data_IF_254108192225
#
_entry.id   IF_254108192225
#
_cell.length_a   1.000
_cell.length_b   1.000
_cell.length_c   1.000
_cell.angle_alpha   90.00
_cell.angle_beta   90.00
_cell.angle_gamma   90.00
#
_symmetry.space_group_name_H-M   'P 1'
#
loop_
_entity.id
_entity.type
_entity.pdbx_description
1 polymer ?
#
# COMPACT_ATOMS: atom_id res chain seq x y z
N UNK A 1 -19.47 -6.53 21.70
CA UNK A 1 -18.93 -7.42 21.13
C UNK A 1 -20.65 -7.74 20.56
N UNK A 2 -21.80 -7.53 19.41
CA UNK A 2 -22.09 -8.47 18.78
C UNK A 2 -21.96 -9.93 18.11
N UNK A 3 -22.00 -10.67 19.00
CA UNK A 3 -22.10 -12.20 18.43
C UNK A 3 -23.23 -12.29 17.37
N UNK A 4 -22.61 -12.53 16.12
CA UNK A 4 -23.13 -13.16 15.08
C UNK A 4 -24.01 -14.24 15.19
N UNK A 5 -25.03 -14.87 14.32
CA UNK A 5 -25.25 -15.93 14.45
C UNK A 5 -24.12 -16.83 13.07
N UNK A 6 -24.76 -18.19 13.35
CA UNK A 6 -23.63 -19.15 12.68
C UNK A 6 -23.44 -18.22 10.92
N UNK A 7 -25.06 -18.29 10.76
CA UNK A 7 -24.92 -17.62 9.50
C UNK A 7 -24.47 -16.62 8.50
N UNK A 8 -24.14 -15.60 9.70
CA UNK A 8 -23.69 -14.36 9.80
C UNK A 8 -22.08 -14.49 9.00
N UNK A 9 -21.57 -15.47 9.91
CA UNK A 9 -20.27 -16.06 9.71
C UNK A 9 -19.94 -17.03 8.14
N UNK A 10 -20.90 -17.90 8.20
CA UNK A 10 -21.03 -18.37 6.74
C UNK A 10 -21.06 -17.31 5.56
N UNK A 11 -21.73 -16.64 5.12
CA UNK A 11 -22.44 -15.56 4.37
C UNK A 11 -21.07 -14.98 4.36
N UNK A 12 -20.63 -14.41 5.54
CA UNK A 12 -19.47 -13.58 5.31
C UNK A 12 -18.26 -14.28 4.57
N UNK A 13 -17.87 -15.06 4.78
CA UNK A 13 -16.51 -16.39 4.19
C UNK A 13 -17.12 -16.89 2.95
N UNK A 14 -18.55 -17.08 2.88
CA UNK A 14 -18.76 -17.02 1.12
C UNK A 14 -18.69 -16.20 0.08
N UNK A 15 -18.93 -14.84 0.67
CA UNK A 15 -18.47 -13.13 -0.11
C UNK A 15 -16.98 -12.99 -0.36
N UNK A 16 -15.92 -13.43 0.80
CA UNK A 16 -14.85 -13.23 0.97
C UNK A 16 -14.55 -14.36 -0.16
N UNK A 17 -14.82 -15.57 -0.34
CA UNK A 17 -14.65 -16.30 -1.21
C UNK A 17 -14.44 -16.06 -2.02
N UNK A 18 -16.01 -15.84 -2.73
CA UNK A 18 -16.25 -15.84 -4.13
C UNK A 18 -15.64 -14.27 -4.95
N UNK A 19 -15.11 -13.09 -4.18
CA UNK A 19 -14.12 -12.32 -4.08
C UNK A 19 -12.59 -12.94 -4.67
N UNK A 20 -12.43 -13.62 -3.94
CA UNK A 20 -11.02 -13.96 -4.14
C UNK A 20 -10.82 -15.16 -5.19
N UNK A 21 -11.76 -15.82 -5.65
CA UNK A 21 -11.76 -16.90 -6.57
C UNK A 21 -11.85 -16.16 -7.83
N UNK A 22 -12.36 -14.69 -8.17
CA UNK A 22 -12.43 -14.04 -9.27
C UNK A 22 -10.82 -13.88 -9.65
N UNK A 23 -9.71 -13.55 -8.71
CA UNK A 23 -8.28 -12.76 -9.18
C UNK A 23 -8.61 -11.60 -9.76
N UNK A 24 -9.78 -10.53 -9.99
CA UNK A 24 -9.73 -9.70 -10.52
C UNK A 24 -9.24 -8.63 -10.22
N UNK A 25 -9.20 -8.88 -8.37
CA UNK A 25 -9.10 -7.78 -7.34
C UNK A 25 -9.98 -6.55 -7.66
N UNK A 26 -10.03 -5.52 -7.29
CA UNK A 26 -10.59 -4.33 -6.32
C UNK A 26 -10.85 -3.85 -7.93
N UNK A 27 -10.13 -3.75 -8.46
CA UNK A 27 -9.97 -2.96 -10.03
C UNK A 27 -10.76 -3.83 -10.91
N UNK A 28 -10.63 -4.86 -10.90
CA UNK A 28 -12.31 -5.66 -11.63
C UNK A 28 -13.73 -5.29 -11.18
N UNK A 29 -13.80 -5.18 -9.83
CA UNK A 29 -15.33 -4.40 -9.51
C UNK A 29 -15.17 -2.83 -10.26
N UNK A 30 -14.38 -2.01 -10.01
CA UNK A 30 -14.31 -0.88 -10.92
C UNK A 30 -14.50 -1.17 -12.42
N UNK A 31 -13.98 -1.94 -13.11
CA UNK A 31 -13.78 -2.00 -14.43
C UNK A 31 -15.40 -2.48 -14.94
N UNK A 32 -15.67 -3.04 -14.04
CA UNK A 32 -16.89 -4.01 -14.10
C UNK A 32 -18.34 -2.73 -13.71
N UNK A 33 -17.95 -1.35 -12.93
CA UNK A 33 -18.99 -0.78 -13.22
C UNK A 33 -19.80 -1.01 -12.33
N UNK A 34 -19.31 -1.35 -10.93
CA UNK A 34 -19.97 -2.14 -10.08
C UNK A 34 -20.41 -0.12 -9.24
N UNK A 35 -22.02 -0.23 -8.97
CA UNK A 35 -22.66 1.38 -8.58
C UNK A 35 -22.63 0.79 -6.83
N UNK A 36 -22.32 0.18 -6.34
CA UNK A 36 -22.97 -0.60 -5.05
C UNK A 36 -21.72 -0.77 -3.98
N UNK A 37 -21.05 -0.84 -3.16
CA UNK A 37 -19.80 -1.07 -2.35
C UNK A 37 -20.21 -2.66 -1.82
N UNK A 38 -19.21 -3.74 -2.31
CA UNK A 38 -19.41 -5.29 -1.71
C UNK A 38 -19.49 -4.85 -0.16
N UNK A 39 -20.35 -5.65 0.72
CA UNK A 39 -20.52 -5.73 2.22
C UNK A 39 -19.08 -5.63 2.58
N UNK A 40 -18.45 -6.54 1.68
CA UNK A 40 -16.55 -6.97 2.49
C UNK A 40 -15.54 -5.49 2.33
N UNK A 41 -16.23 -4.73 1.59
CA UNK A 41 -15.30 -3.44 2.09
C UNK A 41 -16.10 -2.26 2.76
N UNK A 42 -17.30 -2.58 3.47
CA UNK A 42 -17.64 -1.62 4.35
C UNK A 42 -17.21 -1.90 5.74
N UNK A 43 -16.48 -0.58 6.16
CA UNK A 43 -16.44 -0.37 7.15
C UNK A 43 -17.81 -0.45 8.58
N UNK A 44 -17.44 -0.78 9.56
CA UNK A 44 -18.61 -0.83 10.93
C UNK A 44 -18.41 0.45 10.94
N UNK A 45 -19.63 1.22 11.38
CA UNK A 45 -19.61 2.92 12.36
C UNK A 45 -18.86 2.77 13.50
N UNK A 46 -18.84 1.79 14.24
CA UNK A 46 -17.95 1.62 15.36
C UNK A 46 -16.28 1.98 14.81
N UNK A 47 -16.20 1.81 14.12
CA UNK A 47 -14.56 1.33 13.25
C UNK A 47 -14.62 3.18 12.73
N UNK A 48 -15.44 3.99 12.48
CA UNK A 48 -15.24 5.29 11.94
C UNK A 48 -15.55 6.07 12.63
N UNK A 49 -16.09 5.88 14.23
CA UNK A 49 -16.16 7.14 15.50
C UNK A 49 -14.86 7.08 16.00
N UNK A 50 -13.62 7.04 15.30
CA UNK A 50 -12.98 8.18 15.68
C UNK A 50 -13.43 9.66 14.84
N UNK A 51 -13.60 10.61 16.04
CA UNK A 51 -13.65 11.96 15.90
C UNK A 51 -12.45 12.11 15.07
N UNK A 52 -13.02 12.92 13.94
CA UNK A 52 -12.31 13.68 12.78
C UNK A 52 -12.08 14.76 13.40
N UNK A 53 -10.54 15.27 13.80
CA UNK A 53 -10.49 16.12 14.33
C UNK A 53 -11.15 17.51 13.93
N UNK A 54 -12.08 18.90 14.13
CA UNK A 54 -13.06 19.15 13.08
C UNK A 54 -11.54 20.34 12.40
N UNK A 55 -11.64 20.09 10.80
CA UNK A 55 -11.52 20.47 9.77
C UNK A 55 -11.24 22.00 10.32
N UNK A 56 -10.18 22.93 11.37
CA UNK A 56 -10.10 24.14 11.01
C UNK A 56 -8.89 24.08 10.14
N UNK A 57 -9.53 24.69 9.14
CA UNK A 57 -8.53 25.07 8.56
C UNK A 57 -7.29 25.94 8.52
N UNK A 58 -6.84 26.51 9.96
CA UNK A 58 -6.33 27.77 10.96
C UNK A 58 -5.42 26.41 11.60
N UNK A 59 -5.49 24.93 11.44
CA UNK A 59 -3.88 24.55 12.02
C UNK A 59 -2.94 24.04 10.48
N UNK A 60 -2.46 24.51 10.16
CA UNK A 60 -1.74 23.26 8.97
C UNK A 60 -0.43 22.95 10.00
N UNK A 61 -0.98 21.68 10.33
CA UNK A 61 0.25 20.76 10.72
C UNK A 61 1.04 20.41 9.34
N UNK A 62 2.54 21.12 9.16
CA UNK A 62 3.36 20.50 8.09
C UNK A 62 4.18 19.30 9.00
N UNK A 63 3.78 18.58 8.01
CA UNK A 63 4.93 17.46 8.69
C UNK A 63 6.53 18.05 8.42
N UNK A 64 7.48 16.96 9.37
CA UNK A 64 8.99 17.60 9.05
C UNK A 64 9.78 17.64 7.39
N UNK A 65 9.82 18.28 7.23
CA UNK A 65 10.84 17.75 5.97
C UNK A 65 12.32 18.10 5.95
N UNK A 66 13.03 16.89 5.76
CA UNK A 66 14.84 16.93 5.90
C UNK A 66 15.24 16.62 4.56
N UNK A 67 16.25 17.76 4.53
CA UNK A 67 17.06 17.90 3.32
C UNK A 67 18.00 17.43 3.03
N UNK A 68 18.07 16.66 1.92
CA UNK A 68 19.21 15.65 1.90
C UNK A 68 20.44 16.21 1.52
N UNK A 69 19.98 17.17 0.68
CA UNK A 69 21.80 18.26 -0.08
C UNK A 69 22.78 17.96 1.41
N UNK A 70 23.63 17.84 0.27
CA UNK A 70 25.19 17.37 0.64
C UNK A 70 25.29 16.86 1.73
N UNK A 71 24.43 15.48 1.66
CA UNK A 71 24.68 14.19 2.79
C UNK A 71 26.50 13.96 2.18
N UNK A 72 26.48 14.13 1.02
CA UNK A 72 27.70 13.19 0.52
C UNK A 72 28.98 13.82 0.44
N UNK A 73 28.88 15.16 1.57
CA UNK A 73 30.02 16.80 0.72
C UNK A 73 31.14 16.49 1.77
N UNK A 74 32.22 15.84 1.07
CA UNK A 74 33.58 15.84 1.65
C UNK A 74 34.06 16.63 2.76
N UNK A 75 33.30 17.07 3.60
CA UNK A 75 33.53 18.26 4.52
C UNK A 75 33.34 17.64 6.18
N UNK A 76 34.24 16.66 6.23
CA UNK A 76 33.90 15.99 8.00
C UNK A 76 33.25 15.28 8.24
N UNK A 77 31.66 15.26 7.46
CA UNK A 77 30.49 14.66 8.16
C UNK A 77 29.61 15.86 8.90
N UNK A 78 29.78 17.23 9.01
CA UNK A 78 29.10 17.49 9.61
C UNK A 78 27.78 17.90 9.05
N UNK A 79 27.34 17.67 7.85
CA UNK A 79 26.12 18.04 6.99
C UNK A 79 24.92 16.74 7.33
N UNK A 80 25.96 15.78 7.50
CA UNK A 80 25.49 13.88 7.70
C UNK A 80 24.83 13.90 9.18
N UNK A 81 25.96 14.47 9.87
CA UNK A 81 24.92 14.38 11.70
C UNK A 81 23.79 15.22 11.96
N UNK A 82 23.86 16.79 11.15
CA UNK A 82 22.45 17.37 10.82
C UNK A 82 21.30 16.58 10.78
N UNK A 83 21.38 15.92 9.49
CA UNK A 83 20.62 15.21 8.83
C UNK A 83 19.87 13.83 10.05
N UNK A 84 21.56 13.35 10.29
CA UNK A 84 20.67 12.48 11.20
C UNK A 84 20.23 12.87 12.59
N UNK A 85 20.68 13.73 13.30
CA UNK A 85 19.65 14.63 14.07
C UNK A 85 18.50 14.80 13.47
N UNK A 86 18.60 15.28 12.83
CA UNK A 86 16.70 16.24 12.32
C UNK A 86 16.32 14.53 11.89
N UNK A 87 16.35 13.45 11.46
CA UNK A 87 15.83 12.29 11.22
C UNK A 87 15.72 11.64 12.69
N UNK A 88 16.55 11.71 13.64
CA UNK A 88 16.46 11.33 15.25
C UNK A 88 14.62 12.21 16.06
N UNK A 89 14.94 13.11 15.66
CA UNK A 89 13.87 14.39 16.25
C UNK A 89 12.91 14.57 15.35
N UNK A 90 12.53 14.17 14.49
CA UNK A 90 11.19 14.03 13.53
C UNK A 90 10.81 12.31 13.76
N UNK A 91 11.48 11.61 14.16
CA UNK A 91 10.75 10.06 14.61
C UNK A 91 10.71 10.22 16.10
N UNK A 92 11.35 10.85 16.89
CA UNK A 92 10.67 10.83 18.24
C UNK A 92 9.00 11.64 18.52
N UNK A 93 9.14 12.91 17.50
CA UNK A 93 8.17 13.47 17.83
C UNK A 93 6.83 13.27 17.06
N UNK A 94 7.38 13.04 15.52
CA UNK A 94 6.14 12.51 14.92
C UNK A 94 6.15 10.56 14.58
N UNK A 95 6.80 10.21 14.16
CA UNK A 95 6.69 9.40 13.83
C UNK A 95 6.74 8.80 12.09
N UNK A 96 7.10 9.78 11.27
CA UNK A 96 7.06 10.30 10.29
C UNK A 96 7.66 11.63 9.96
N UNK A 97 8.19 11.93 8.37
CA UNK A 97 8.77 12.95 7.83
C UNK A 97 8.69 12.44 7.04
N UNK A 98 9.07 13.94 5.59
CA UNK A 98 9.05 13.65 4.02
C UNK A 98 11.01 14.24 3.63
N UNK A 99 11.40 13.28 3.30
CA UNK A 99 12.67 13.72 2.55
C UNK A 99 12.32 14.17 1.53
N UNK A 100 13.46 15.44 1.00
CA UNK A 100 13.41 16.34 -0.19
C UNK A 100 15.29 15.94 -0.32
N UNK A 101 15.74 15.64 -1.90
CA UNK A 101 17.34 16.13 -1.92
C UNK A 101 17.76 14.57 -1.75
N UNK A 102 17.25 13.68 -1.73
CA UNK A 102 17.74 11.99 -1.42
C UNK A 102 18.94 11.39 -2.64
N UNK A 103 18.96 12.45 -4.01
CA UNK A 103 20.00 12.03 -4.98
C UNK A 103 19.13 11.20 -5.81
N UNK A 104 18.13 10.44 -5.61
CA UNK A 104 17.29 9.18 -6.12
C UNK A 104 16.66 10.11 -7.44
N UNK A 105 17.22 10.05 -8.85
CA UNK A 105 16.52 10.65 -9.88
C UNK A 105 14.91 11.03 -10.05
N UNK A 106 14.30 11.72 -10.59
CA UNK A 106 13.02 11.91 -10.54
C UNK A 106 12.54 11.26 -11.83
N UNK A 107 13.28 10.79 -12.93
CA UNK A 107 13.02 9.74 -13.67
C UNK A 107 12.80 8.32 -13.74
N UNK A 108 13.63 8.10 -12.41
CA UNK A 108 13.57 7.09 -11.95
C UNK A 108 12.19 6.31 -11.07
N UNK A 109 11.76 7.94 -10.45
CA UNK A 109 10.62 7.74 -9.63
C UNK A 109 9.27 7.75 -10.44
N UNK A 110 9.52 8.41 -11.65
CA UNK A 110 8.56 8.60 -12.77
C UNK A 110 8.33 7.19 -13.47
N UNK A 111 9.24 6.52 -13.81
CA UNK A 111 9.27 5.44 -14.23
C UNK A 111 8.55 3.71 -13.77
N UNK A 112 8.99 4.48 -12.53
CA UNK A 112 8.57 3.43 -11.53
C UNK A 112 6.70 3.40 -10.94
N UNK A 113 6.33 4.47 -11.11
CA UNK A 113 4.75 4.88 -10.97
C UNK A 113 3.98 4.74 -12.17
N UNK A 114 4.58 4.66 -13.39
CA UNK A 114 4.56 4.22 -14.66
C UNK A 114 4.25 2.95 -14.58
N UNK A 115 5.30 2.14 -14.47
CA UNK A 115 5.21 0.78 -14.48
C UNK A 115 4.43 0.10 -14.11
N UNK A 116 4.03 0.34 -12.29
CA UNK A 116 3.11 -0.24 -11.75
C UNK A 116 1.89 0.02 -12.56
N UNK A 117 1.79 1.56 -12.53
CA UNK A 117 -0.01 1.68 -13.93
C UNK A 117 -0.12 0.86 -14.56
N UNK A 118 0.84 0.51 -15.67
CA UNK A 118 1.11 -0.25 -16.85
C UNK A 118 1.09 -1.57 -16.24
N UNK A 119 1.44 -2.01 -15.03
CA UNK A 119 0.83 -3.46 -14.70
C UNK A 119 -0.72 -3.14 -14.28
N UNK A 120 -1.08 -2.54 -13.41
CA UNK A 120 -2.37 -2.88 -12.92
C UNK A 120 -3.33 -2.95 -14.38
N UNK A 121 -3.28 -1.80 -15.19
CA UNK A 121 -4.23 -1.48 -16.11
C UNK A 121 -4.09 -2.81 -17.62
N UNK A 122 -3.22 -3.88 -17.26
CA UNK A 122 -3.28 -4.94 -17.91
C UNK A 122 -4.69 -5.77 -17.90
N UNK A 123 -5.23 -6.58 -19.23
CA UNK A 123 -6.22 -7.52 -18.78
C UNK A 123 -5.90 -8.47 -17.50
N UNK A 124 -7.15 -8.45 -16.90
CA UNK A 124 -7.20 -9.91 -15.74
C UNK A 124 -5.96 -11.07 -15.91
N UNK A 125 -6.53 -11.51 -17.26
CA UNK A 125 -5.64 -12.75 -17.69
C UNK A 125 -4.59 -13.07 -17.61
N UNK A 126 -3.23 -11.72 -17.89
CA UNK A 126 -1.98 -11.46 -17.81
C UNK A 126 -1.27 -11.19 -16.37
N UNK A 127 -2.48 -10.95 -15.20
CA UNK A 127 -1.83 -11.48 -13.87
C UNK A 127 -2.02 -12.24 -13.44
N UNK A 128 -3.17 -13.03 -13.66
CA UNK A 128 -3.98 -14.11 -12.70
C UNK A 128 -3.31 -15.63 -12.35
N UNK A 129 -1.91 -15.45 -13.13
CA UNK A 129 -0.55 -16.08 -12.81
C UNK A 129 0.33 -15.89 -11.89
N UNK A 130 0.27 -14.61 -11.17
CA UNK A 130 1.19 -13.98 -10.06
C UNK A 130 -0.29 -13.50 -9.07
N UNK A 131 -1.69 -14.01 -9.19
CA UNK A 131 -2.65 -13.78 -7.97
C UNK A 131 -2.33 -14.99 -7.09
N UNK A 132 -2.06 -14.71 -5.94
CA UNK A 132 -1.95 -15.41 -4.63
C UNK A 132 -1.64 -14.53 -2.92
N UNK A 133 -1.81 -15.27 -2.45
CA UNK A 133 -2.02 -14.93 -1.14
C UNK A 133 -0.96 -15.57 -0.18
N UNK A 134 0.04 -16.01 -0.66
CA UNK A 134 1.19 -16.93 -0.23
C UNK A 134 2.45 -16.29 -0.28
N UNK A 135 2.37 -15.90 0.94
CA UNK A 135 4.03 -15.18 1.51
C UNK A 135 5.14 -15.49 1.04
N UNK A 136 5.52 -16.68 0.77
CA UNK A 136 6.56 -17.27 0.39
C UNK A 136 7.09 -17.28 -1.18
N UNK A 137 5.97 -16.65 -2.08
CA UNK A 137 6.11 -16.14 -3.59
C UNK A 137 6.62 -14.77 -3.16
N UNK A 138 7.97 -14.96 -3.84
CA UNK A 138 8.60 -13.23 -4.12
C UNK A 138 7.88 -11.96 -4.67
N UNK A 139 7.24 -12.79 -5.82
CA UNK A 139 6.11 -11.74 -6.55
C UNK A 139 5.36 -12.20 -6.77
N UNK A 140 4.13 -11.57 -6.12
CA UNK A 140 2.76 -11.50 -6.06
C UNK A 140 1.45 -10.81 -6.19
N UNK A 141 0.91 -11.01 -6.66
CA UNK A 141 -0.17 -9.88 -6.93
C UNK A 141 -1.48 -10.73 -5.83
N UNK A 142 -2.16 -9.66 -5.42
CA UNK A 142 -3.43 -9.70 -4.69
C UNK A 142 -4.01 -8.75 -4.33
N UNK A 143 -5.53 -8.83 -4.11
CA UNK A 143 -6.27 -7.75 -2.82
C UNK A 143 -6.13 -8.06 -1.82
N UNK A 144 -6.01 -7.10 -0.75
CA UNK A 144 -5.87 -6.72 0.45
C UNK A 144 -7.52 -7.97 0.95
N UNK A 145 -7.30 -9.07 0.90
CA UNK A 145 -8.73 -9.80 1.45
C UNK A 145 -8.59 -10.12 2.83
N UNK A 146 -9.24 -10.08 3.77
CA UNK A 146 -8.99 -9.88 5.68
C UNK A 146 -8.85 -10.94 5.74
N UNK A 147 -7.78 -10.79 6.69
CA UNK A 147 -7.30 -11.99 7.61
C UNK A 147 -8.42 -12.67 8.64
N UNK A 148 -8.96 -11.55 9.20
CA UNK A 148 -9.94 -11.47 10.37
C UNK A 148 -11.77 -11.84 9.94
N UNK A 149 -11.97 -12.68 10.62
CA UNK A 149 -13.72 -12.56 10.45
C UNK A 149 -14.24 -11.28 10.46
N UNK A 150 -14.92 -10.80 9.92
CA UNK A 150 -16.22 -9.74 9.37
C UNK A 150 -14.88 -8.29 9.98
N UNK A 151 -13.44 -8.27 9.80
CA UNK A 151 -12.80 -6.92 9.45
C UNK A 151 -13.13 -6.71 8.13
N UNK A 152 -13.17 -5.40 7.74
CA UNK A 152 -13.28 -4.88 6.01
C UNK A 152 -11.79 -5.19 5.27
N UNK A 153 -12.29 -5.54 4.14
CA UNK A 153 -11.01 -5.49 3.38
C UNK A 153 -10.46 -4.26 3.04
N UNK A 154 -9.24 -3.94 2.38
CA UNK A 154 -8.82 -2.64 1.88
C UNK A 154 -9.57 -2.85 0.61
N UNK A 155 -10.10 -1.48 0.13
CA UNK A 155 -10.61 -1.12 -1.71
C UNK A 155 -9.21 -0.59 -1.93
N UNK A 156 -8.36 -2.05 -2.38
CA UNK A 156 -6.87 -1.79 -2.83
C UNK A 156 -6.31 -3.33 -3.11
N UNK A 157 -5.69 -3.07 -4.29
CA UNK A 157 -4.81 -3.62 -4.94
C UNK A 157 -3.66 -4.13 -5.01
N UNK A 158 -2.63 -4.85 -4.34
CA UNK A 158 -1.52 -4.62 -4.25
C UNK A 158 -0.56 -5.68 -5.21
N UNK A 159 0.50 -5.23 -6.05
CA UNK A 159 1.96 -6.32 -6.26
C UNK A 159 3.14 -5.72 -5.69
N UNK A 160 3.58 -7.08 -4.84
CA UNK A 160 4.45 -7.34 -3.57
C UNK A 160 5.57 -7.82 -4.80
N UNK A 161 6.74 -7.29 -4.33
CA UNK A 161 7.72 -7.79 -4.84
C UNK A 161 9.07 -7.90 -3.64
N UNK A 162 9.25 -8.93 -3.18
CA UNK A 162 10.41 -9.33 -2.12
C UNK A 162 11.77 -9.20 -2.40
N UNK A 163 12.40 -8.88 -1.91
CA UNK A 163 14.20 -8.75 -2.03
C UNK A 163 14.50 -9.16 -1.00
N UNK A 164 14.91 -10.77 -1.08
CA UNK A 164 15.75 -11.34 0.43
C UNK A 164 17.20 -11.15 -0.31
N UNK A 165 17.86 -10.73 0.84
CA UNK A 165 19.63 -10.16 1.25
C UNK A 165 19.92 -9.84 -0.03
N UNK A 166 19.19 -8.57 -0.41
CA UNK A 166 19.17 -7.63 -1.94
C UNK A 166 19.28 -8.03 -2.98
N UNK A 167 19.22 -9.66 -2.97
CA UNK A 167 19.03 -10.47 -4.52
C UNK A 167 17.51 -10.13 -5.18
N UNK A 168 17.33 -9.33 -6.43
CA UNK A 168 16.53 -9.61 -6.89
C UNK A 168 16.92 -10.16 -7.88
N UNK A 169 15.77 -11.18 -7.93
CA UNK A 169 15.46 -11.55 -9.69
C UNK A 169 14.66 -10.78 -10.68
N UNK A 170 15.01 -10.00 -11.48
CA UNK A 170 14.77 -9.39 -12.23
C UNK A 170 13.44 -10.24 -12.63
N UNK A 171 14.00 -11.45 -13.28
CA UNK A 171 13.08 -12.10 -14.18
C UNK A 171 11.66 -12.57 -13.50
N UNK A 172 12.02 -12.37 -12.16
CA UNK A 172 10.16 -13.00 -11.17
C UNK A 172 9.63 -11.35 -11.41
N UNK A 173 10.13 -10.13 -11.45
CA UNK A 173 9.35 -8.88 -11.91
C UNK A 173 8.57 -9.05 -13.41
N UNK A 174 7.64 -8.67 -13.46
CA UNK A 174 6.51 -8.61 -14.91
C UNK A 174 7.27 -7.54 -15.59
N UNK A 175 7.76 -7.72 -16.89
CA UNK A 175 8.14 -7.27 -17.85
C UNK A 175 7.63 -6.17 -18.03
N UNK A 176 6.39 -5.63 -17.94
CA UNK A 176 5.63 -4.07 -18.28
C UNK A 176 6.00 -3.35 -17.48
N UNK A 177 6.50 -3.49 -15.66
CA UNK A 177 6.65 -2.90 -14.60
C UNK A 177 8.48 -3.26 -14.33
N UNK A 178 9.18 -3.69 -14.85
CA UNK A 178 10.28 -4.14 -14.68
C UNK A 178 11.33 -2.89 -15.38
#
# INVERSE_FOLDING_TARGET
MATLSSNGHYEWAKQVKAFDETKAGVKGLVDAGVVKLPKLFVHRPETLNHPSPPCNDTVQFELPTIDFTGLESGGGGARRREIVNEIRKASEEWGFFRIVNHEVPLRVMDAMLDGIRRFHEQPQEAKMHLYSSDSRRSVRFNSNVSLGDFDPACWRDLLTCVFRDDTLDPEAIPLVCR
#
